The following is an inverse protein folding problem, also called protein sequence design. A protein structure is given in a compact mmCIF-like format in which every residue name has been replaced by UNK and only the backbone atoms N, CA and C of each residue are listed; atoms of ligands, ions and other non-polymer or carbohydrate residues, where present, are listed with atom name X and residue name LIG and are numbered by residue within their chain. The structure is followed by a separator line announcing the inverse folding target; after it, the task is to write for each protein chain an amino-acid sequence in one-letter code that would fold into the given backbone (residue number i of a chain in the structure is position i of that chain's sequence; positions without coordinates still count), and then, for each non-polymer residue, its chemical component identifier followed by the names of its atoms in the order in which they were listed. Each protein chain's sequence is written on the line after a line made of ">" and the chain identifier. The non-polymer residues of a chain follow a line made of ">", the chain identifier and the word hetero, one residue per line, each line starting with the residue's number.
data_IF_159981741858
#
_entry.id   IF_159981741858
#
_cell.length_a   1.000
_cell.length_b   1.000
_cell.length_c   1.000
_cell.angle_alpha   90.00
_cell.angle_beta   90.00
_cell.angle_gamma   90.00
#
_symmetry.space_group_name_H-M   'P 1'
#
loop_
_entity.id
_entity.type
_entity.pdbx_description
1 polymer ?
#
# COMPACT_ATOMS: atom_id res chain seq x y z
N UNK A 1 -3.16 -1.63 -13.88
CA UNK A 1 -2.92 -0.36 -14.23
C UNK A 1 -1.65 0.38 -14.50
N UNK A 2 -1.34 0.82 -15.63
CA UNK A 2 0.23 1.10 -16.29
C UNK A 2 0.41 2.64 -15.52
N UNK A 3 1.88 2.48 -14.86
CA UNK A 3 2.41 4.07 -14.25
C UNK A 3 3.02 4.76 -15.84
N UNK A 4 2.76 5.97 -15.31
CA UNK A 4 3.38 6.86 -16.45
C UNK A 4 5.13 6.62 -15.85
N UNK A 5 5.62 6.53 -14.57
CA UNK A 5 6.72 6.42 -14.56
C UNK A 5 6.98 5.16 -13.97
N UNK A 6 7.97 4.63 -14.17
CA UNK A 6 8.58 3.43 -13.15
C UNK A 6 8.89 3.68 -11.69
N UNK A 7 8.53 3.20 -10.66
CA UNK A 7 8.31 3.43 -9.21
C UNK A 7 9.44 2.49 -8.91
N UNK A 8 10.17 3.05 -8.02
CA UNK A 8 11.36 2.12 -7.22
C UNK A 8 10.79 2.02 -5.94
N UNK A 9 11.01 0.84 -5.37
CA UNK A 9 10.63 0.44 -3.62
C UNK A 9 11.60 -0.03 -3.19
N UNK A 10 11.89 0.15 -2.46
CA UNK A 10 13.27 0.16 -1.18
C UNK A 10 12.20 -0.48 0.30
N UNK A 11 12.55 -2.43 0.13
CA UNK A 11 12.08 -2.38 1.32
C UNK A 11 13.29 -2.13 2.86
N UNK A 12 12.31 -2.12 3.79
CA UNK A 12 12.52 -1.57 5.40
C UNK A 12 14.16 -2.77 5.37
N UNK A 13 15.52 -2.64 5.81
CA UNK A 13 16.04 -3.81 6.31
C UNK A 13 15.32 -4.33 7.72
N UNK A 14 15.55 -5.48 7.88
CA UNK A 14 16.03 -6.63 9.13
C UNK A 14 16.86 -6.54 10.10
N UNK A 15 16.83 -5.94 11.72
CA UNK A 15 18.04 -6.10 12.04
C UNK A 15 17.30 -7.84 13.40
N UNK A 16 18.38 -8.93 13.10
CA UNK A 16 17.94 -9.82 13.59
C UNK A 16 18.44 -10.29 14.87
N UNK A 17 17.75 -10.87 15.42
CA UNK A 17 18.23 -11.49 17.18
C UNK A 17 19.90 -11.13 17.25
N UNK A 18 20.35 -12.07 16.37
CA UNK A 18 21.58 -12.01 15.85
C UNK A 18 22.69 -10.73 15.66
N UNK A 19 22.19 -9.70 15.37
CA UNK A 19 22.35 -8.29 15.46
C UNK A 19 22.49 -8.29 13.73
N UNK A 20 22.79 -8.90 12.69
CA UNK A 20 22.93 -9.04 11.74
C UNK A 20 21.64 -8.43 11.18
N UNK A 21 22.11 -7.59 10.30
CA UNK A 21 21.29 -6.59 9.17
C UNK A 21 21.03 -7.40 8.01
N UNK A 22 19.81 -7.52 7.76
CA UNK A 22 19.34 -8.08 6.07
C UNK A 22 18.88 -7.03 5.70
N UNK A 23 19.30 -7.08 4.50
CA UNK A 23 19.24 -5.70 3.45
C UNK A 23 18.48 -6.60 2.42
N UNK A 24 17.31 -5.67 2.11
CA UNK A 24 16.41 -6.17 0.61
C UNK A 24 16.87 -5.83 -0.72
N UNK A 25 17.27 -6.29 -1.94
CA UNK A 25 16.87 -5.86 -3.21
C UNK A 25 15.99 -4.62 -3.79
N UNK A 26 15.98 -3.92 -4.29
CA UNK A 26 15.04 -2.49 -4.75
C UNK A 26 13.92 -3.55 -5.56
N UNK A 27 12.41 -3.30 -6.00
CA UNK A 27 11.46 -3.84 -6.64
C UNK A 27 11.49 -2.65 -7.88
N UNK A 28 11.58 -2.42 -8.71
CA UNK A 28 11.51 -1.81 -9.47
C UNK A 28 10.35 -2.17 -10.26
N UNK A 29 8.60 -1.09 -10.16
CA UNK A 29 7.33 -1.30 -10.95
C UNK A 29 7.67 -0.71 -12.09
N UNK A 30 6.77 -1.01 -13.19
CA UNK A 30 6.58 -0.16 -14.29
C UNK A 30 4.33 -0.20 -14.04
N UNK A 31 4.31 -1.18 -13.65
CA UNK A 31 2.87 -1.56 -13.60
C UNK A 31 2.45 -1.90 -12.07
N UNK A 32 0.94 -1.39 -11.69
CA UNK A 32 0.68 -1.98 -10.98
C UNK A 32 -0.31 -3.35 -11.08
N UNK A 33 -0.36 -4.20 -10.58
CA UNK A 33 -1.08 -5.72 -10.38
C UNK A 33 -2.10 -5.55 -9.18
N UNK A 34 -3.44 -5.10 -9.64
CA UNK A 34 -4.26 -4.54 -8.53
C UNK A 34 -5.13 -5.56 -8.69
N UNK A 35 -5.63 -6.08 -7.59
CA UNK A 35 -6.98 -6.49 -6.92
C UNK A 35 -7.66 -6.09 -5.98
N UNK A 36 -9.10 -5.76 -6.15
CA UNK A 36 -9.91 -4.91 -5.54
C UNK A 36 -10.58 -6.24 -4.48
N UNK A 37 -10.76 -5.69 -3.54
CA UNK A 37 -11.16 -6.11 -2.56
C UNK A 37 -12.50 -5.29 -1.91
N UNK A 38 -13.79 -5.38 -1.77
CA UNK A 38 -15.22 -5.07 -1.75
C UNK A 38 -15.54 -5.63 -0.61
N UNK A 39 -15.60 -5.52 0.81
CA UNK A 39 -16.12 -5.71 2.14
C UNK A 39 -17.50 -4.90 2.79
N UNK A 40 -18.33 -5.42 1.98
CA UNK A 40 -19.75 -4.67 2.36
C UNK A 40 -20.01 -4.69 3.96
N UNK A 41 -19.73 -5.70 4.38
CA UNK A 41 -20.25 -6.33 5.76
C UNK A 41 -19.16 -5.12 6.63
N UNK A 42 -17.88 -4.90 6.36
CA UNK A 42 -16.77 -3.96 7.21
C UNK A 42 -16.93 -2.68 6.49
N UNK A 43 -18.05 -2.12 5.65
CA UNK A 43 -17.83 -1.13 4.92
C UNK A 43 -16.28 -0.54 4.48
N UNK A 44 -16.13 -1.84 3.22
CA UNK A 44 -14.44 -0.99 3.02
C UNK A 44 -14.24 -1.48 1.52
N UNK A 45 -13.65 -0.81 0.72
CA UNK A 45 -12.74 -0.83 -0.86
C UNK A 45 -11.59 -0.54 -0.48
N UNK A 46 -10.69 -1.49 -0.66
CA UNK A 46 -9.00 -1.80 -0.49
C UNK A 46 -8.90 -2.15 -1.88
N UNK A 47 -7.65 -1.84 -2.20
CA UNK A 47 -6.58 -2.20 -2.99
C UNK A 47 -5.56 -3.19 -3.02
N UNK A 48 -5.09 -4.74 -3.16
CA UNK A 48 -3.87 -5.53 -3.05
C UNK A 48 -3.03 -5.13 -3.75
N UNK A 49 -2.11 -4.70 -3.95
CA UNK A 49 -1.44 -4.13 -4.94
C UNK A 49 0.06 -4.91 -4.55
N UNK A 50 0.50 -5.96 -5.59
CA UNK A 50 1.49 -6.55 -5.82
C UNK A 50 2.29 -6.00 -6.50
N UNK A 51 3.75 -6.03 -5.03
CA UNK A 51 4.16 -7.56 -4.45
C UNK A 51 3.76 -6.97 -3.08
N UNK A 52 3.13 -5.45 -2.73
CA UNK A 52 2.95 -4.88 -1.07
C UNK A 52 2.06 -6.36 -0.79
N UNK A 53 2.23 -6.53 0.55
CA UNK A 53 0.96 -7.63 1.57
C UNK A 53 0.06 -6.98 1.54
N UNK A 54 -0.20 -5.73 2.36
CA UNK A 54 -0.98 -4.97 2.85
C UNK A 54 -2.06 -4.69 1.76
N UNK A 55 -3.11 -4.23 1.65
CA UNK A 55 -4.23 -3.62 1.01
C UNK A 55 -4.02 -2.06 1.14
N UNK A 56 -3.92 -0.98 0.30
CA UNK A 56 -4.12 0.22 0.29
C UNK A 56 -5.79 0.26 0.25
N UNK A 57 -5.97 0.90 1.38
CA UNK A 57 -7.65 1.45 1.81
C UNK A 57 -8.25 2.52 0.62
N UNK A 58 -8.99 2.28 -0.22
CA UNK A 58 -9.21 3.26 -1.01
C UNK A 58 -10.52 4.14 -0.32
N UNK A 59 -11.85 3.74 0.13
CA UNK A 59 -12.75 4.20 0.94
C UNK A 59 -12.94 3.42 1.66
N UNK A 60 -13.44 4.03 3.01
CA UNK A 60 -13.51 3.28 4.26
C UNK A 60 -15.24 4.05 5.17
N UNK A 61 -15.97 3.12 5.76
CA UNK A 61 -16.89 3.89 6.58
C UNK A 61 -17.96 4.74 5.70
N UNK A 62 -17.78 6.27 6.21
CA UNK A 62 -18.69 7.10 5.61
C UNK A 62 -18.25 7.30 3.76
N UNK A 63 -17.27 7.20 3.24
CA UNK A 63 -16.23 7.43 2.75
C UNK A 63 -17.23 5.96 1.29
N UNK A 64 -17.18 4.92 1.78
CA UNK A 64 -18.14 3.45 1.00
C UNK A 64 -19.35 4.15 1.06
N UNK A 65 -20.47 4.45 2.25
CA UNK A 65 -21.55 4.99 1.46
C UNK A 65 -21.73 5.64 0.49
N UNK A 66 -21.04 6.97 0.54
CA UNK A 66 -21.01 7.78 -0.09
C UNK A 66 -20.32 7.53 -1.74
N UNK A 67 -19.85 6.93 -1.42
CA UNK A 67 -18.98 6.33 -3.26
C UNK A 67 -19.97 5.73 -4.02
N UNK A 68 -20.69 4.53 -2.84
CA UNK A 68 -21.78 3.52 -3.54
C UNK A 68 -21.12 3.11 -4.64
N UNK A 69 -21.75 2.24 -5.74
CA UNK A 69 -21.13 1.93 -7.04
C UNK A 69 -19.70 2.68 -7.86
N UNK A 70 -19.31 2.30 -7.85
CA UNK A 70 -17.36 2.64 -8.22
C UNK A 70 -17.18 2.16 -9.71
N UNK A 71 -17.13 2.88 -10.50
CA UNK A 71 -16.01 2.58 -11.69
C UNK A 71 -14.74 2.03 -11.67
N UNK A 72 -13.81 1.37 -12.98
CA UNK A 72 -12.29 1.15 -12.85
C UNK A 72 -12.07 2.89 -12.85
N UNK A 73 -12.76 3.67 -13.45
CA UNK A 73 -11.78 5.03 -13.70
C UNK A 73 -11.52 5.84 -12.46
N UNK A 74 -12.59 5.70 -11.43
CA UNK A 74 -12.53 5.89 -10.14
C UNK A 74 -11.65 5.49 -9.22
N UNK A 75 -11.47 3.96 -9.36
CA UNK A 75 -10.38 3.23 -8.45
C UNK A 75 -9.34 3.71 -8.74
N UNK A 76 -8.79 3.84 -10.21
CA UNK A 76 -7.89 3.92 -10.97
C UNK A 76 -7.30 5.97 -10.46
N UNK A 77 -8.16 6.55 -10.21
CA UNK A 77 -8.08 7.77 -10.09
C UNK A 77 -7.87 7.76 -8.32
N UNK A 78 -8.54 6.77 -7.79
CA UNK A 78 -8.26 7.34 -5.80
C UNK A 78 -6.94 6.66 -5.66
N UNK A 79 -6.17 5.64 -6.22
CA UNK A 79 -5.40 4.81 -6.27
C UNK A 79 -4.03 5.90 -6.41
N UNK A 80 -3.83 6.65 -7.56
CA UNK A 80 -3.27 7.62 -7.87
C UNK A 80 -3.27 8.94 -6.80
N UNK A 81 -4.49 9.57 -6.44
CA UNK A 81 -4.62 10.17 -5.50
C UNK A 81 -3.92 10.03 -4.46
N UNK A 82 -4.16 8.77 -3.86
CA UNK A 82 -3.39 8.43 -2.31
C UNK A 82 -2.56 8.27 -2.67
N UNK A 83 -1.48 7.82 -4.06
CA UNK A 83 -0.37 7.39 -4.05
C UNK A 83 0.32 8.85 -4.19
N UNK A 84 -0.12 9.73 -4.40
CA UNK A 84 0.55 11.41 -4.58
C UNK A 84 2.13 11.75 -5.11
N UNK A 85 2.29 12.77 -4.60
CA UNK A 85 3.76 12.97 -4.93
C UNK A 85 4.84 11.73 -4.66
N UNK A 86 4.66 11.22 -3.67
CA UNK A 86 5.45 9.90 -3.36
C UNK A 86 5.09 8.81 -3.23
N UNK A 87 4.66 8.30 -4.17
CA UNK A 87 4.26 6.57 -4.70
C UNK A 87 5.54 5.60 -3.86
N UNK A 88 6.39 5.58 -3.84
CA UNK A 88 7.37 5.39 -3.44
C UNK A 88 7.27 4.81 -1.92
N UNK A 89 7.49 5.79 -1.21
CA UNK A 89 6.90 5.62 0.43
C UNK A 89 5.95 5.30 0.64
N UNK A 90 4.46 5.25 -0.23
CA UNK A 90 3.10 4.78 0.09
C UNK A 90 3.12 3.20 -0.12
N UNK A 91 4.00 2.90 -1.22
CA UNK A 91 3.97 1.67 -1.56
C UNK A 91 4.97 0.46 -0.85
N UNK A 92 6.01 1.46 -0.40
CA UNK A 92 6.64 0.84 0.85
C UNK A 92 6.26 0.73 2.25
N UNK A 93 5.31 1.45 2.50
CA UNK A 93 4.38 1.50 3.68
C UNK A 93 3.34 0.36 3.64
N UNK A 94 3.35 -0.57 2.73
CA UNK A 94 2.34 -1.02 2.85
C UNK A 94 3.15 -2.23 3.00
N UNK A 95 4.71 -2.73 3.11
CA UNK A 95 5.53 -3.89 3.63
C UNK A 95 5.55 -3.70 5.05
N UNK A 96 5.15 -2.32 5.87
CA UNK A 96 4.85 -2.57 7.46
C UNK A 96 4.67 -3.49 7.59
N UNK A 97 4.76 -4.38 8.61
CA UNK A 97 3.64 -4.48 10.05
C UNK A 97 3.91 -3.05 10.65
N UNK A 98 2.68 -3.43 11.66
CA UNK A 98 2.46 -2.30 12.34
C UNK A 98 3.27 -2.92 13.83
N UNK A 99 5.10 -3.08 13.45
CA UNK A 99 5.81 -3.67 14.69
C UNK A 99 5.45 -2.17 15.98
N UNK A 100 4.65 -2.56 16.64
CA UNK A 100 4.38 -1.83 18.00
C UNK A 100 5.68 -0.65 17.97
N UNK A 101 5.78 0.26 18.43
CA UNK A 101 6.86 1.11 18.82
C UNK A 101 6.75 0.65 19.93
N UNK A 102 8.29 0.07 19.55
CA UNK A 102 9.15 -0.49 21.08
C UNK A 102 9.11 1.26 21.94
N UNK A 103 8.28 1.67 22.65
CA UNK A 103 8.69 2.45 23.40
C UNK A 103 9.62 1.92 24.44
N UNK A 104 10.73 2.12 23.97
CA UNK A 104 12.12 2.05 24.36
C UNK A 104 11.94 3.13 25.53
N UNK A 105 11.56 3.15 26.52
CA UNK A 105 12.07 4.24 27.74
C UNK A 105 13.73 4.96 27.24
N UNK A 106 13.39 5.94 27.25
CA UNK A 106 14.03 7.51 27.84
C UNK A 106 13.19 7.93 28.32
#
# INVERSE_FOLDING_TARGET
>A
MKLQNSITITLPSITKDDGTVKNFNPITVDKLNITIIDNCEMKVVSALIRPAPRPLILWNKEDYDKIGDYTQAQIESRITELLGDNPASVLEGLFYHRSNPIINGV
#
